data_IF_662364451643
#
_entry.id   IF_662364451643
#
_cell.length_a   1.000
_cell.length_b   1.000
_cell.length_c   1.000
_cell.angle_alpha   90.00
_cell.angle_beta   90.00
_cell.angle_gamma   90.00
#
_symmetry.space_group_name_H-M   'P 1'
#
loop_
_entity.id
_entity.type
_entity.pdbx_description
1 polymer ?
#
# COMPACT_ATOMS: atom_id res chain seq x y z
N UNK A 1 3.38 -9.81 -14.38
CA UNK A 1 2.98 -8.81 -12.93
C UNK A 1 2.07 -10.05 -12.35
N UNK A 2 2.72 -9.89 -11.20
CA UNK A 2 1.42 -10.38 -10.14
C UNK A 2 0.71 -9.31 -9.49
N UNK A 3 -0.43 -9.36 -9.10
CA UNK A 3 -1.67 -8.53 -8.67
C UNK A 3 -1.75 -9.26 -7.46
N UNK A 4 -2.66 -8.18 -6.28
CA UNK A 4 -3.47 -8.59 -5.48
C UNK A 4 -4.40 -8.33 -5.45
N UNK A 5 -5.69 -9.13 -4.95
CA UNK A 5 -6.92 -9.12 -5.19
C UNK A 5 -7.65 -8.37 -3.66
N UNK A 6 -8.63 -8.21 -3.56
CA UNK A 6 -9.15 -7.68 -2.55
C UNK A 6 -9.41 -8.48 -1.28
N UNK A 7 -9.83 -9.84 -2.18
CA UNK A 7 -9.84 -11.09 -0.74
C UNK A 7 -8.29 -11.30 -0.08
N UNK A 8 -7.15 -11.27 -0.74
CA UNK A 8 -6.00 -11.30 -0.44
C UNK A 8 -5.59 -9.94 0.64
N UNK A 9 -5.87 -8.62 0.28
CA UNK A 9 -5.61 -7.72 0.85
C UNK A 9 -5.92 -7.80 2.73
N UNK A 10 -7.52 -8.22 2.40
CA UNK A 10 -8.46 -8.26 3.84
C UNK A 10 -7.66 -9.13 4.52
N UNK A 11 -7.20 -10.45 3.87
CA UNK A 11 -6.90 -11.40 4.62
C UNK A 11 -5.64 -11.13 5.08
N UNK A 12 -4.56 -10.26 4.53
CA UNK A 12 -3.51 -9.85 4.99
C UNK A 12 -3.36 -8.79 6.06
N UNK A 13 -4.69 -7.95 6.61
CA UNK A 13 -5.11 -7.36 7.24
C UNK A 13 -5.32 -8.16 8.58
N UNK A 14 -6.23 -8.44 8.14
CA UNK A 14 -6.34 -9.27 8.97
C UNK A 14 -5.17 -10.57 10.25
N UNK A 15 -4.25 -10.49 9.67
CA UNK A 15 -3.39 -11.39 9.97
C UNK A 15 -1.87 -10.38 10.06
N UNK A 16 -1.79 -9.17 9.84
CA UNK A 16 -1.20 -8.13 10.57
C UNK A 16 -1.52 -7.53 11.43
N UNK A 17 -2.95 -7.73 11.82
CA UNK A 17 -3.56 -7.00 13.16
C UNK A 17 -3.29 -8.02 14.35
N UNK A 18 -3.49 -9.29 14.04
CA UNK A 18 -3.16 -10.11 14.88
C UNK A 18 -1.74 -9.98 15.43
N UNK A 19 -1.18 -9.93 14.46
CA UNK A 19 0.39 -9.90 15.23
C UNK A 19 0.99 -9.24 15.76
N UNK A 20 -0.11 -7.35 15.53
CA UNK A 20 0.88 -6.13 15.59
C UNK A 20 -0.19 -5.70 16.68
N UNK A 21 -1.52 -6.17 17.06
CA UNK A 21 -2.74 -5.50 17.64
C UNK A 21 -3.55 -4.52 17.03
N UNK A 22 -4.52 -4.14 17.16
CA UNK A 22 -5.40 -3.38 16.96
C UNK A 22 -6.93 -4.24 16.31
N UNK A 23 -7.75 -3.52 16.05
CA UNK A 23 -8.97 -3.57 15.57
C UNK A 23 -9.16 -4.34 14.22
N UNK A 24 -9.47 -5.87 14.01
CA UNK A 24 -9.76 -6.49 12.54
C UNK A 24 -10.74 -6.10 12.33
N UNK A 25 -11.09 -5.90 10.82
CA UNK A 25 -12.24 -5.35 10.12
C UNK A 25 -11.92 -4.42 9.41
N UNK A 26 -12.80 -4.28 8.44
CA UNK A 26 -12.91 -3.35 6.64
C UNK A 26 -14.45 -2.80 7.08
N UNK A 27 -13.89 -1.45 6.76
CA UNK A 27 -14.87 -0.27 7.33
C UNK A 27 -15.44 -0.41 6.09
N UNK A 28 -14.73 -0.14 4.63
CA UNK A 28 -15.23 0.06 3.65
C UNK A 28 -14.87 -0.73 2.22
N UNK A 29 -15.24 -1.88 1.86
CA UNK A 29 -14.51 -3.19 0.67
C UNK A 29 -14.71 -1.79 -0.56
N UNK A 30 -15.16 -1.15 -0.83
CA UNK A 30 -15.55 -0.44 -2.03
C UNK A 30 -14.09 0.80 -2.32
N UNK A 31 -13.48 1.18 -0.69
CA UNK A 31 -12.27 1.76 -0.90
C UNK A 31 -10.87 1.17 -1.12
N UNK A 32 -11.21 -0.57 -0.71
CA UNK A 32 -10.08 -0.84 -1.04
C UNK A 32 -10.46 -1.31 -2.58
N UNK A 33 -11.38 -1.82 -3.07
CA UNK A 33 -11.57 -1.54 -4.51
C UNK A 33 -10.94 -0.64 -5.29
N UNK A 34 -11.21 0.53 -4.81
CA UNK A 34 -10.91 1.75 -5.53
C UNK A 34 -9.36 1.81 -5.40
N UNK A 35 -8.70 1.63 -4.38
CA UNK A 35 -7.34 1.49 -4.17
C UNK A 35 -6.34 0.31 -4.99
N UNK A 36 -6.89 -0.74 -5.25
CA UNK A 36 -6.54 -1.69 -6.62
C UNK A 36 -6.67 -1.13 -7.20
N UNK A 37 -7.98 -0.74 -8.15
CA UNK A 37 -8.05 -0.35 -9.01
C UNK A 37 -7.40 0.95 -9.76
N UNK A 38 -6.91 1.54 -9.05
CA UNK A 38 -6.21 2.90 -9.56
C UNK A 38 -4.72 2.91 -9.59
N UNK A 39 -4.08 1.47 -9.12
CA UNK A 39 -2.87 1.55 -8.99
C UNK A 39 -2.76 0.35 -10.68
N UNK A 40 -3.67 -0.52 -10.79
CA UNK A 40 -3.71 -1.82 -11.54
C UNK A 40 -4.83 -1.50 -13.05
N UNK A 41 -5.66 -0.89 -12.91
CA UNK A 41 -6.72 -0.66 -13.74
C UNK A 41 -6.25 0.80 -14.85
N UNK A 42 -6.22 0.12 -15.69
CA UNK A 42 -5.33 1.71 -16.91
C UNK A 42 -6.66 2.64 -17.38
N UNK A 43 -6.34 3.52 -17.32
CA UNK A 43 -8.09 4.91 -17.30
C UNK A 43 -7.74 5.72 -19.21
N UNK A 44 -8.76 5.09 -19.66
CA UNK A 44 -8.89 5.74 -21.08
C UNK A 44 -7.60 5.36 -21.68
N UNK A 45 -7.23 3.76 -21.52
CA UNK A 45 -6.41 2.63 -22.16
C UNK A 45 -4.88 3.13 -21.42
N UNK A 46 -4.47 3.86 -20.62
CA UNK A 46 -3.48 4.88 -20.31
C UNK A 46 -3.03 4.31 -19.30
N UNK A 47 -2.22 3.61 -19.07
CA UNK A 47 -1.52 2.82 -17.85
C UNK A 47 -0.76 4.67 -17.17
N UNK A 48 -1.15 5.05 -15.95
CA UNK A 48 -0.89 5.69 -15.08
C UNK A 48 0.20 5.46 -14.57
N UNK A 49 0.30 4.05 -14.49
CA UNK A 49 1.50 3.25 -13.18
C UNK A 49 2.25 2.44 -13.80
N UNK A 50 2.92 3.06 -15.34
CA UNK A 50 3.54 1.33 -15.35
C UNK A 50 4.54 0.04 -15.24
N UNK A 51 5.42 0.79 -14.27
CA UNK A 51 6.08 0.12 -13.60
C UNK A 51 5.96 -0.68 -11.94
N UNK A 52 6.33 -1.53 -11.43
CA UNK A 52 6.29 -2.13 -10.32
C UNK A 52 6.39 -1.43 -9.33
N UNK A 53 7.62 -0.65 -9.32
CA UNK A 53 7.63 0.63 -8.56
C UNK A 53 6.32 1.56 -8.25
N UNK A 54 5.96 2.71 -9.44
CA UNK A 54 5.16 2.94 -9.71
C UNK A 54 3.71 2.85 -9.12
N UNK A 55 3.15 0.79 -9.17
CA UNK A 55 2.10 0.93 -8.62
C UNK A 55 2.00 0.42 -7.08
N UNK A 56 3.36 -0.22 -6.78
CA UNK A 56 3.51 -0.10 -5.09
C UNK A 56 3.34 1.29 -4.41
N UNK A 57 3.66 2.21 -4.88
CA UNK A 57 3.84 3.32 -4.49
C UNK A 57 2.57 4.32 -4.44
N UNK A 58 1.27 3.46 -5.79
CA UNK A 58 -0.19 3.94 -5.68
C UNK A 58 -0.60 3.59 -5.10
N UNK A 59 -0.46 2.11 -4.83
CA UNK A 59 -1.29 1.04 -3.52
C UNK A 59 -1.09 1.61 -2.22
N UNK A 60 0.60 1.89 -1.71
CA UNK A 60 1.04 2.12 -0.41
C UNK A 60 -0.34 3.77 -0.28
N UNK A 61 -0.25 4.93 -1.12
CA UNK A 61 -0.31 6.18 -0.95
C UNK A 61 -2.14 6.12 -0.60
N UNK A 62 -2.43 5.40 -1.37
CA UNK A 62 -4.00 4.79 -1.42
C UNK A 62 -4.94 4.48 -0.65
N UNK A 63 -4.25 3.13 0.13
CA UNK A 63 -4.53 2.40 1.21
C UNK A 63 -4.66 3.27 2.56
N UNK A 64 -3.44 4.19 2.91
CA UNK A 64 -3.29 5.26 3.94
C UNK A 64 -4.17 6.22 3.82
N UNK A 65 -4.70 6.70 3.02
CA UNK A 65 -5.80 7.98 3.00
C UNK A 65 -6.88 6.96 2.49
N UNK A 66 -7.18 6.41 1.85
CA UNK A 66 -8.85 5.76 2.19
C UNK A 66 -9.12 5.42 3.20
N UNK A 67 -8.31 5.24 4.14
CA UNK A 67 -8.99 4.72 5.03
C UNK A 67 -10.12 3.49 5.37
N UNK A 68 -9.60 1.98 4.49
CA UNK A 68 -10.34 1.48 4.56
C UNK A 68 -11.01 0.54 5.14
N UNK A 69 -10.14 0.01 6.18
CA UNK A 69 -9.90 -0.27 7.14
C UNK A 69 -10.77 0.37 8.61
N UNK A 70 -11.03 -0.38 9.49
CA UNK A 70 -11.11 0.32 10.88
C UNK A 70 -10.17 0.08 11.95
N UNK A 71 -8.95 -0.07 11.33
CA UNK A 71 -7.61 0.25 12.06
C UNK A 71 -6.55 -0.23 10.93
N UNK A 72 -5.45 0.38 11.23
CA UNK A 72 -4.11 -0.57 11.24
C UNK A 72 -3.61 0.06 9.73
N UNK A 73 -4.65 1.46 9.03
CA UNK A 73 -4.35 1.99 7.32
C UNK A 73 -2.96 2.20 7.13
N UNK A 74 -2.09 2.98 7.92
CA UNK A 74 -0.98 2.90 7.60
C UNK A 74 -0.17 1.69 7.78
N UNK A 75 -0.06 1.12 8.82
CA UNK A 75 0.79 -0.55 8.62
C UNK A 75 0.01 -1.57 7.48
N UNK A 76 -1.12 -1.45 7.08
CA UNK A 76 -1.47 -2.24 6.04
C UNK A 76 -1.24 -1.62 4.33
N UNK A 77 -0.97 0.23 4.23
CA UNK A 77 -0.33 0.56 3.46
C UNK A 77 1.38 0.08 3.08
N UNK A 78 1.47 0.15 3.80
CA UNK A 78 2.67 -0.19 3.81
C UNK A 78 3.18 -1.83 3.57
N UNK A 79 2.83 -2.27 4.02
CA UNK A 79 2.82 -3.67 4.40
C UNK A 79 2.56 -4.26 3.16
N UNK A 80 1.44 -3.97 2.42
CA UNK A 80 0.53 -4.45 1.36
C UNK A 80 1.86 -4.02 -0.01
N UNK A 81 2.53 -2.62 0.12
CA UNK A 81 3.60 -2.23 -0.82
C UNK A 81 4.79 -3.05 -0.96
N UNK A 82 5.00 -3.85 0.38
CA UNK A 82 6.38 -4.51 0.36
C UNK A 82 5.88 -5.82 -0.06
N UNK A 83 4.42 -5.93 -0.09
CA UNK A 83 4.40 -7.47 -0.39
C UNK A 83 4.14 -7.80 -1.63
N UNK A 84 3.47 -6.53 -2.17
CA UNK A 84 3.26 -6.38 -3.89
C UNK A 84 4.80 -6.37 -4.57
N UNK A 85 5.44 -5.58 -3.65
CA UNK A 85 6.97 -5.36 -4.38
C UNK A 85 8.08 -6.29 -4.56
N UNK A 86 7.87 -7.59 -3.21
CA UNK A 86 8.26 -8.79 -3.42
C UNK A 86 7.61 -10.15 -4.28
N UNK A 87 6.53 -10.12 -4.24
CA UNK A 87 6.10 -10.45 -5.55
C UNK A 87 6.53 -10.52 -6.69
N UNK A 88 6.98 -9.43 -7.22
CA UNK A 88 7.11 -8.90 -8.22
C UNK A 88 8.41 -8.79 -8.50
N UNK A 89 9.29 -9.41 -7.49
CA UNK A 89 11.09 -9.86 -7.47
C UNK A 89 11.71 -8.46 -6.56
N UNK A 90 11.15 -7.32 -6.51
CA UNK A 90 11.89 -6.51 -5.71
C UNK A 90 11.79 -6.23 -4.24
N UNK A 91 12.86 -6.60 -3.58
CA UNK A 91 12.99 -6.88 -1.96
C UNK A 91 13.60 -4.99 -1.99
N UNK A 92 13.13 -4.63 -1.08
CA UNK A 92 13.67 -3.10 -0.29
C UNK A 92 14.51 -3.24 0.94
N UNK A 93 15.89 -2.92 0.75
CA UNK A 93 16.88 -2.70 2.08
C UNK A 93 16.09 -1.53 2.60
N UNK A 94 15.50 -2.07 4.01
CA UNK A 94 15.06 -0.52 5.17
C UNK A 94 15.59 -1.21 6.50
N UNK A 95 15.45 -0.05 7.51
CA UNK A 95 15.18 -0.07 8.78
C UNK A 95 13.35 -0.38 9.15
N UNK A 96 13.31 -0.12 10.22
CA UNK A 96 12.06 -0.17 10.86
C UNK A 96 11.94 0.69 11.09
N UNK A 97 13.00 1.39 11.79
CA UNK A 97 12.91 3.54 11.56
C UNK A 97 12.72 3.89 10.39
N UNK A 98 12.86 3.57 9.15
CA UNK A 98 12.62 4.21 8.03
C UNK A 98 10.97 4.02 7.54
N UNK A 99 10.40 2.95 8.10
CA UNK A 99 9.13 2.31 7.66
C UNK A 99 8.20 3.21 8.18
N UNK A 100 8.46 3.30 9.63
CA UNK A 100 7.81 4.24 10.68
C UNK A 100 7.58 5.19 9.82
N UNK A 101 8.60 6.04 9.84
CA UNK A 101 8.88 7.23 9.11
C UNK A 101 8.10 7.44 8.02
N UNK A 102 8.09 6.97 7.26
CA UNK A 102 7.46 7.12 5.93
C UNK A 102 5.34 6.96 5.94
N UNK A 103 5.06 5.94 6.88
CA UNK A 103 3.82 5.49 7.59
C UNK A 103 3.56 6.59 7.60
N UNK A 104 4.06 7.56 9.09
CA UNK A 104 3.82 8.93 9.49
C UNK A 104 3.47 9.81 8.66
N UNK A 105 4.75 10.13 7.76
CA UNK A 105 4.68 11.07 6.34
C UNK A 105 3.88 10.98 5.78
N UNK A 106 3.50 10.46 5.45
CA UNK A 106 1.69 9.66 4.33
C UNK A 106 0.92 10.05 5.25
N UNK A 107 0.63 9.36 6.08
CA UNK A 107 -0.97 9.59 6.81
C UNK A 107 -1.03 11.26 7.10
N UNK A 108 0.31 11.84 7.33
CA UNK A 108 0.16 13.53 7.83
C UNK A 108 0.03 14.34 6.61
N UNK A 109 0.27 13.48 5.26
CA UNK A 109 -0.14 14.64 4.35
C UNK A 109 1.08 14.97 3.57
N UNK A 110 2.38 14.46 4.63
CA UNK A 110 3.82 15.51 4.34
C UNK A 110 4.42 14.60 3.41
N UNK A 111 4.56 13.34 2.99
CA UNK A 111 4.88 13.15 2.06
C UNK A 111 3.45 12.14 0.95
N UNK A 112 3.70 12.65 -0.38
CA UNK A 112 2.81 12.47 -1.24
C UNK A 112 3.13 11.33 -2.14
N UNK A 113 2.41 10.51 -3.08
CA UNK A 113 2.81 9.79 -3.94
C UNK A 113 4.21 9.66 -4.77
N UNK A 114 4.82 11.08 -5.20
CA UNK A 114 5.79 10.96 -5.64
C UNK A 114 7.21 10.72 -4.35
N UNK A 115 7.17 11.14 -3.37
CA UNK A 115 7.96 10.72 -2.26
C UNK A 115 7.73 9.19 -1.99
N UNK A 116 6.99 8.84 -2.05
CA UNK A 116 6.84 7.30 -1.78
C UNK A 116 7.48 6.61 -3.12
N UNK A 117 7.55 7.14 -4.33
CA UNK A 117 8.32 6.34 -5.68
C UNK A 117 9.39 6.35 -5.13
N UNK A 118 9.62 7.82 -4.44
CA UNK A 118 11.45 7.88 -4.69
C UNK A 118 11.90 7.16 -3.39
N UNK A 119 11.12 7.15 -2.18
CA UNK A 119 11.74 6.04 -1.41
C UNK A 119 11.68 4.48 -1.87
N UNK A 120 10.74 4.22 -2.79
CA UNK A 120 11.08 3.05 -3.34
C UNK A 120 12.01 2.75 -3.91
N UNK A 121 12.40 3.76 -4.97
CA UNK A 121 13.57 3.81 -5.75
C UNK A 121 14.78 4.08 -5.06
N UNK A 122 15.04 4.69 -3.81
CA UNK A 122 16.21 4.55 -3.04
C UNK A 122 16.47 3.71 -1.96
N UNK A 123 15.87 2.90 -2.33
CA UNK A 123 16.03 1.65 -1.08
C UNK A 123 15.85 -0.01 -1.68
#
# INVERSE_FOLDING_TARGET
MRILTVKQVIGLHSRLIQATGGLDGVRDVGLIESSLSSAFTPYFGVDHYPSIEEKAARLCYSLINNHAFLDGNKRIGIYIMLVFLELNGIVLKQTDEEIVKLGIGVASSELDYDSILEYIRNH
#
